data_IF_322685641478
#
_entry.id   IF_322685641478
#
_cell.length_a   1.000
_cell.length_b   1.000
_cell.length_c   1.000
_cell.angle_alpha   90.00
_cell.angle_beta   90.00
_cell.angle_gamma   90.00
#
_symmetry.space_group_name_H-M   'P 1'
#
loop_
_entity.id
_entity.type
_entity.pdbx_description
1 polymer ?
#
# COMPACT_ATOMS: atom_id res chain seq x y z
N UNK A 1 4.95 15.98 -31.78
CA UNK A 1 5.08 15.34 -30.84
C UNK A 1 5.64 16.22 -29.73
N UNK A 2 5.05 15.70 -28.53
CA UNK A 2 4.60 16.42 -27.89
C UNK A 2 5.84 16.02 -26.47
N UNK A 3 5.85 17.37 -26.28
CA UNK A 3 7.27 17.36 -26.17
C UNK A 3 7.53 17.47 -23.82
N UNK A 4 6.42 16.54 -23.74
CA UNK A 4 5.95 17.21 -22.11
C UNK A 4 6.16 15.69 -21.75
N UNK A 5 7.00 15.26 -20.56
CA UNK A 5 7.66 14.35 -20.36
C UNK A 5 6.99 13.20 -19.71
N UNK A 6 5.17 13.76 -19.06
CA UNK A 6 4.68 12.58 -18.35
C UNK A 6 3.22 12.58 -19.62
N UNK A 7 2.81 11.76 -19.98
CA UNK A 7 1.65 10.91 -20.52
C UNK A 7 0.14 11.43 -20.05
N UNK A 8 -0.75 12.48 -20.35
CA UNK A 8 -1.81 12.97 -19.80
C UNK A 8 -2.55 11.87 -21.02
N UNK A 9 -3.98 11.05 -20.14
CA UNK A 9 -5.06 9.81 -20.63
C UNK A 9 -5.78 11.00 -21.57
N UNK A 10 -5.83 12.22 -21.81
CA UNK A 10 -7.06 12.80 -22.46
C UNK A 10 -6.44 12.74 -24.52
N UNK A 11 -4.87 12.77 -24.02
CA UNK A 11 -3.97 12.72 -25.48
C UNK A 11 -3.27 11.45 -25.67
N UNK A 12 -2.95 10.80 -24.96
CA UNK A 12 -2.14 9.65 -25.34
C UNK A 12 -2.38 8.64 -24.20
N UNK A 13 -2.35 8.00 -24.32
CA UNK A 13 -2.39 6.42 -23.39
C UNK A 13 -1.27 5.73 -22.35
N UNK A 14 0.40 6.23 -23.72
CA UNK A 14 1.38 6.35 -22.78
C UNK A 14 2.43 6.97 -23.72
N UNK A 15 3.13 7.68 -23.29
CA UNK A 15 4.53 8.10 -24.11
C UNK A 15 4.70 6.85 -25.13
N UNK A 16 5.77 7.57 -26.00
CA UNK A 16 6.72 6.38 -26.73
C UNK A 16 7.76 5.87 -26.36
N UNK A 17 8.10 6.43 -25.00
CA UNK A 17 9.39 6.24 -24.03
C UNK A 17 8.77 5.39 -23.28
N UNK A 18 6.83 5.22 -23.01
CA UNK A 18 6.54 3.91 -22.34
C UNK A 18 6.02 4.79 -20.84
N UNK A 19 5.81 5.65 -20.82
CA UNK A 19 5.76 6.37 -19.02
C UNK A 19 4.22 6.74 -19.16
N UNK A 20 3.65 6.09 -18.41
CA UNK A 20 2.02 6.30 -17.75
C UNK A 20 1.70 6.02 -16.71
N UNK A 21 0.65 6.35 -16.06
CA UNK A 21 -0.44 6.45 -14.84
C UNK A 21 -0.85 5.53 -14.65
N UNK A 22 -1.13 4.31 -15.21
CA UNK A 22 -2.27 3.34 -15.16
C UNK A 22 -1.98 3.06 -14.01
N UNK A 23 -1.14 2.59 -13.51
CA UNK A 23 -0.88 2.00 -12.11
C UNK A 23 -1.58 2.79 -10.91
N UNK A 24 -0.92 3.90 -11.20
CA UNK A 24 -1.31 4.69 -9.96
C UNK A 24 -2.95 5.16 -9.94
N UNK A 25 -3.70 5.43 -11.42
CA UNK A 25 -5.26 5.26 -11.49
C UNK A 25 -6.24 3.93 -10.65
N UNK A 26 -5.36 3.19 -11.26
CA UNK A 26 -5.79 1.88 -11.13
C UNK A 26 -5.86 1.82 -9.26
N UNK A 27 -4.67 2.30 -8.77
CA UNK A 27 -4.50 1.95 -7.37
C UNK A 27 -5.33 2.94 -6.85
N UNK A 28 -5.88 4.41 -7.31
CA UNK A 28 -6.71 5.22 -6.47
C UNK A 28 -7.87 4.60 -6.79
N UNK A 29 -8.32 4.07 -7.88
CA UNK A 29 -9.66 3.47 -8.04
C UNK A 29 -10.59 2.51 -6.98
N UNK A 30 -8.81 1.52 -7.03
CA UNK A 30 -9.49 0.87 -5.80
C UNK A 30 -9.84 1.05 -4.25
N UNK A 31 -8.68 1.55 -3.77
CA UNK A 31 -8.48 2.25 -2.19
C UNK A 31 -9.63 2.71 -1.88
N UNK A 32 -10.60 3.83 -3.08
CA UNK A 32 -11.88 4.26 -3.07
C UNK A 32 -12.61 3.23 -2.57
N UNK A 33 -12.83 2.23 -3.52
CA UNK A 33 -13.61 1.33 -3.55
C UNK A 33 -13.81 0.30 -2.35
N UNK A 34 -12.10 0.10 -1.52
CA UNK A 34 -12.23 -0.39 -0.52
C UNK A 34 -12.51 0.16 1.05
N UNK A 35 -11.96 1.42 0.47
CA UNK A 35 -13.22 2.62 1.60
C UNK A 35 -14.83 2.34 1.53
N UNK A 36 -15.38 2.20 0.79
CA UNK A 36 -17.03 2.24 0.24
C UNK A 36 -17.87 1.54 0.84
N UNK A 37 -17.03 -0.24 0.87
CA UNK A 37 -17.69 -1.13 0.70
C UNK A 37 -16.81 -2.50 1.66
N UNK A 38 -15.51 -2.32 1.48
CA UNK A 38 -14.67 -3.76 1.61
C UNK A 38 -14.19 -3.63 3.15
N UNK A 39 -13.69 -2.57 3.71
CA UNK A 39 -13.43 -2.22 5.08
C UNK A 39 -14.81 -1.96 6.15
N UNK A 40 -14.51 -2.58 7.39
CA UNK A 40 -15.58 -2.30 8.10
C UNK A 40 -15.07 -1.01 8.74
N UNK A 41 -15.02 0.07 8.19
CA UNK A 41 -14.96 1.49 8.40
C UNK A 41 -13.20 1.77 8.12
N UNK A 42 -13.37 3.01 7.76
CA UNK A 42 -11.71 3.44 6.81
C UNK A 42 -11.50 4.28 7.94
N UNK A 43 -10.69 4.12 9.40
CA UNK A 43 -10.12 4.79 10.22
C UNK A 43 -9.07 5.30 9.92
N UNK A 44 -8.73 7.03 9.86
CA UNK A 44 -7.28 7.48 9.50
C UNK A 44 -6.01 6.77 10.01
N UNK A 45 -6.16 6.25 11.91
CA UNK A 45 -5.38 5.53 12.62
C UNK A 45 -4.84 4.48 11.87
N UNK A 46 -5.59 3.54 10.88
CA UNK A 46 -4.94 2.67 10.40
C UNK A 46 -5.18 2.57 9.06
N UNK A 47 -4.71 3.76 8.03
CA UNK A 47 -5.15 4.64 6.83
C UNK A 47 -3.54 3.45 5.94
N UNK A 48 -3.08 3.71 6.53
CA UNK A 48 -1.32 3.21 6.22
C UNK A 48 -1.38 1.65 5.97
N UNK A 49 -1.68 0.99 6.86
CA UNK A 49 -1.85 -0.35 6.43
C UNK A 49 -3.05 -0.94 5.54
N UNK A 50 -4.45 -0.07 5.58
CA UNK A 50 -5.03 -0.46 4.15
C UNK A 50 -4.53 -0.11 3.10
N UNK A 51 -3.79 1.28 2.92
CA UNK A 51 -2.78 1.48 2.02
C UNK A 51 -1.54 0.16 1.66
N UNK A 52 -1.15 0.27 2.52
CA UNK A 52 -0.18 -0.83 1.95
C UNK A 52 -0.91 -2.46 1.67
N UNK A 53 -2.07 -2.93 2.33
CA UNK A 53 -2.93 -3.80 2.10
C UNK A 53 -3.21 -4.09 0.23
N UNK A 54 -3.68 -2.73 0.18
CA UNK A 54 -4.04 -1.99 -1.18
C UNK A 54 -3.47 -2.45 -2.15
N UNK A 55 -2.46 -2.24 -2.09
CA UNK A 55 -0.61 -1.53 -2.79
C UNK A 55 -0.42 -2.99 -3.26
N UNK A 56 -0.21 -3.92 -2.08
CA UNK A 56 -0.40 -5.42 -2.04
C UNK A 56 -1.06 -6.14 -3.45
N UNK A 57 -2.31 -5.77 -2.83
CA UNK A 57 -3.24 -6.66 -4.02
C UNK A 57 -3.49 -6.21 -5.69
N UNK A 58 -3.04 -4.82 -5.61
CA UNK A 58 -2.91 -4.78 -6.75
C UNK A 58 -1.30 -5.15 -7.51
N UNK A 59 -0.33 -5.06 -7.08
CA UNK A 59 0.74 -5.58 -7.75
C UNK A 59 0.48 -7.12 -7.70
N UNK A 60 -0.05 -7.90 -6.88
CA UNK A 60 -0.47 -9.49 -7.37
C UNK A 60 -1.54 -9.39 -7.68
N UNK A 61 -2.46 -8.33 -8.27
CA UNK A 61 -3.66 -8.85 -9.21
C UNK A 61 -3.49 -10.03 -10.14
N UNK A 62 -2.77 -9.53 -11.35
CA UNK A 62 -2.55 -10.53 -12.27
C UNK A 62 -1.44 -12.09 -12.02
N UNK A 63 -0.87 -11.84 -10.62
CA UNK A 63 -0.63 -13.06 -10.32
C UNK A 63 -1.21 -14.44 -10.32
N UNK A 64 -0.65 -15.46 -10.48
CA UNK A 64 -1.54 -16.70 -10.26
C UNK A 64 -1.73 -17.47 -8.88
N UNK A 65 -2.60 -17.78 -7.96
CA UNK A 65 -2.97 -18.09 -6.59
C UNK A 65 -1.73 -18.73 -5.81
N UNK A 66 -1.08 -19.77 -6.66
CA UNK A 66 0.18 -20.53 -6.09
C UNK A 66 1.03 -18.84 -5.71
N UNK A 67 1.57 -18.25 -6.70
CA UNK A 67 2.42 -16.90 -6.18
C UNK A 67 2.10 -16.12 -5.63
N UNK A 68 0.87 -15.80 -5.20
CA UNK A 68 0.19 -15.24 -3.91
C UNK A 68 0.62 -15.48 -2.69
N UNK A 69 0.10 -16.60 -2.61
CA UNK A 69 0.53 -17.24 -1.33
C UNK A 69 1.77 -17.99 -1.22
N UNK A 70 2.64 -18.32 -1.97
CA UNK A 70 3.87 -17.97 -1.55
C UNK A 70 4.32 -16.70 -1.20
N UNK A 71 4.54 -16.07 -1.97
CA UNK A 71 4.63 -13.97 -1.73
C UNK A 71 4.32 -13.70 -0.36
N UNK A 72 3.21 -13.79 0.26
CA UNK A 72 2.34 -14.13 1.28
C UNK A 72 3.14 -14.90 2.46
N UNK A 73 3.21 -16.14 2.62
CA UNK A 73 4.15 -17.16 3.69
C UNK A 73 5.23 -16.41 3.46
N UNK A 74 6.34 -16.49 2.29
CA UNK A 74 7.82 -15.79 2.43
C UNK A 74 7.50 -14.59 3.10
N UNK A 75 6.83 -13.54 3.24
CA UNK A 75 6.78 -12.13 3.88
C UNK A 75 6.55 -12.74 5.32
N UNK A 76 5.37 -13.34 5.81
CA UNK A 76 5.41 -13.56 6.99
C UNK A 76 6.42 -14.43 7.64
N UNK A 77 7.35 -15.22 7.05
CA UNK A 77 8.21 -15.76 8.14
C UNK A 77 9.40 -15.08 7.97
N UNK A 78 9.84 -14.00 6.95
CA UNK A 78 10.94 -13.20 6.92
C UNK A 78 10.48 -12.05 7.63
N UNK A 79 9.44 -11.16 8.00
CA UNK A 79 9.24 -11.03 8.65
C UNK A 79 9.72 -10.53 10.14
N UNK A 80 10.20 -9.42 11.15
CA UNK A 80 10.46 -9.45 12.31
C UNK A 80 8.82 -9.24 13.08
N UNK A 81 9.24 -9.65 14.18
CA UNK A 81 7.53 -9.51 15.13
C UNK A 81 7.12 -7.48 15.00
N UNK A 82 6.25 -7.74 14.95
CA UNK A 82 5.48 -6.31 14.98
C UNK A 82 5.34 -5.55 15.90
N UNK A 83 5.92 -4.16 15.82
CA UNK A 83 5.90 -3.75 16.89
C UNK A 83 4.24 -3.13 16.77
N UNK A 84 3.57 -2.65 15.96
CA UNK A 84 1.83 -2.31 16.03
C UNK A 84 0.89 -3.12 16.51
N UNK A 85 1.29 -4.28 15.90
CA UNK A 85 0.05 -5.65 16.02
C UNK A 85 -0.14 -6.40 16.92
N UNK A 86 1.24 -6.55 17.86
CA UNK A 86 1.77 -7.41 18.79
C UNK A 86 0.78 -6.61 19.94
N UNK A 87 0.22 -7.60 20.25
CA UNK A 87 -1.11 -7.34 21.31
C UNK A 87 -2.19 -6.35 21.70
N UNK A 88 -2.17 -6.81 20.20
CA UNK A 88 -3.83 -5.99 19.57
C UNK A 88 -4.85 -6.47 20.59
N UNK A 89 -5.23 -8.19 20.67
CA UNK A 89 -6.22 -8.60 21.34
C UNK A 89 -6.08 -8.33 23.05
N UNK A 90 -4.88 -7.55 23.43
CA UNK A 90 -5.03 -7.46 24.85
C UNK A 90 -5.24 -5.85 24.49
N UNK A 91 -5.74 -5.49 24.10
CA UNK A 91 -5.58 -3.76 24.07
C UNK A 91 -4.68 -2.78 23.74
N UNK A 92 -3.17 -3.66 23.58
CA UNK A 92 -2.20 -2.95 23.49
C UNK A 92 -2.75 -2.28 21.29
N UNK A 93 -3.37 -1.21 21.54
CA UNK A 93 -3.01 -0.39 20.00
C UNK A 93 -2.60 0.69 20.02
N UNK A 94 -2.17 1.11 18.46
CA UNK A 94 -1.60 2.60 18.11
C UNK A 94 -3.13 3.48 18.56
N UNK A 95 -2.75 4.60 19.02
CA UNK A 95 -3.69 5.47 19.61
C UNK A 95 -3.58 6.49 18.48
N UNK A 96 -2.98 6.97 17.70
CA UNK A 96 -2.77 7.93 16.21
C UNK A 96 -2.17 7.39 15.08
N UNK A 97 -2.55 7.83 14.10
CA UNK A 97 -2.05 7.61 12.50
C UNK A 97 -0.69 7.88 12.61
N UNK A 98 -0.25 6.50 11.44
CA UNK A 98 0.92 6.76 11.01
C UNK A 98 1.54 7.70 9.95
N UNK A 99 2.17 9.00 10.72
CA UNK A 99 2.39 10.13 9.79
C UNK A 99 4.35 10.26 9.40
N UNK A 100 4.09 11.08 8.52
CA UNK A 100 5.00 11.23 7.80
C UNK A 100 6.42 11.25 8.94
N UNK A 101 6.41 11.99 10.37
CA UNK A 101 7.39 12.07 11.17
C UNK A 101 7.46 11.12 11.80
N UNK A 102 6.61 9.88 11.63
CA UNK A 102 7.04 8.24 12.25
C UNK A 102 8.17 7.77 11.16
N UNK A 103 7.94 7.86 10.17
CA UNK A 103 9.19 7.50 9.04
C UNK A 103 10.20 8.37 8.99
N UNK A 104 10.11 9.25 9.48
CA UNK A 104 11.51 10.22 9.13
C UNK A 104 12.41 10.19 10.47
N UNK A 105 11.28 9.31 11.70
CA UNK A 105 12.24 9.27 12.67
C UNK A 105 12.33 8.04 12.68
N UNK A 106 11.77 6.73 12.24
CA UNK A 106 12.06 5.18 12.42
C UNK A 106 13.18 4.36 12.77
N UNK A 107 14.07 5.71 12.20
CA UNK A 107 15.72 4.76 12.15
C UNK A 107 15.91 4.62 13.47
N UNK A 108 15.72 5.75 14.17
CA UNK A 108 16.07 6.53 15.71
C UNK A 108 15.55 5.49 16.97
N UNK A 109 14.24 5.00 16.36
CA UNK A 109 13.25 4.14 17.48
C UNK A 109 13.78 2.64 17.66
N UNK A 110 14.23 2.44 17.13
CA UNK A 110 14.90 1.11 16.85
C UNK A 110 15.79 1.06 17.21
N UNK A 111 16.18 0.28 18.70
CA UNK A 111 17.35 -0.16 19.13
C UNK A 111 18.31 -1.75 18.38
N UNK A 112 19.71 -1.16 18.34
CA UNK A 112 20.15 -1.96 17.35
C UNK A 112 20.15 -3.61 17.96
#
# INVERSE_FOLDING_TARGET
MSTEPWAYHSHEYSTDEGVNNNAAESWNSRIRRHEYGVSHGFRPKYIQDYACEMVWRENFRRACQRSRVHALLKSMVQSPRSTWWRGYFQGNHRETELDIDYFLGRDSLVPA
#
